data_IF_547448039551
#
_entry.id   IF_547448039551
#
_cell.length_a   1.000
_cell.length_b   1.000
_cell.length_c   1.000
_cell.angle_alpha   90.00
_cell.angle_beta   90.00
_cell.angle_gamma   90.00
#
_symmetry.space_group_name_H-M   'P 1'
#
loop_
_entity.id
_entity.type
_entity.pdbx_description
1 polymer ?
#
# COMPACT_ATOMS: atom_id res chain seq x y z
N UNK A 1 13.99 27.39 -10.57
CA UNK A 1 13.70 27.55 -8.95
C UNK A 1 13.41 25.84 -9.09
N UNK A 2 13.83 24.60 -8.60
CA UNK A 2 13.54 23.49 -8.35
C UNK A 2 12.29 22.75 -9.36
N UNK A 3 12.68 22.10 -10.80
CA UNK A 3 11.87 21.13 -10.75
C UNK A 3 11.55 19.96 -10.48
N UNK A 4 10.40 19.78 -10.33
CA UNK A 4 10.25 18.06 -9.32
C UNK A 4 10.18 17.42 -10.38
N UNK A 5 10.95 16.75 -10.46
CA UNK A 5 10.88 15.08 -11.34
C UNK A 5 9.86 14.24 -10.76
N UNK A 6 9.05 14.29 -11.79
CA UNK A 6 7.36 13.06 -11.31
C UNK A 6 7.84 11.87 -11.58
N UNK A 7 9.03 11.19 -11.51
CA UNK A 7 9.83 10.12 -11.63
C UNK A 7 10.69 9.35 -10.51
N UNK A 8 10.59 10.63 -9.09
CA UNK A 8 11.60 10.39 -8.36
C UNK A 8 10.40 9.09 -7.46
N UNK A 9 11.18 8.13 -7.87
CA UNK A 9 10.69 6.96 -7.10
C UNK A 9 11.06 7.06 -5.66
N UNK A 10 9.72 6.90 -5.13
CA UNK A 10 9.66 7.18 -3.64
C UNK A 10 10.39 6.32 -2.66
N UNK A 11 11.68 6.37 -2.67
CA UNK A 11 12.68 5.41 -1.76
C UNK A 11 12.12 5.15 -0.14
N UNK A 12 11.59 6.20 0.32
CA UNK A 12 11.47 6.62 1.55
C UNK A 12 10.23 5.49 2.22
N UNK A 13 9.15 5.71 1.40
CA UNK A 13 7.80 4.96 2.25
C UNK A 13 7.21 3.89 1.92
N UNK A 14 8.14 2.65 2.02
CA UNK A 14 7.81 1.40 1.79
C UNK A 14 7.69 1.40 3.63
N UNK A 15 8.87 1.62 4.41
CA UNK A 15 9.01 1.36 6.35
C UNK A 15 7.80 2.20 6.89
N UNK A 16 6.81 3.26 6.37
CA UNK A 16 5.74 3.74 7.24
C UNK A 16 4.78 3.20 6.69
N UNK A 17 4.34 2.54 5.25
CA UNK A 17 3.30 1.76 5.18
C UNK A 17 3.42 0.33 5.70
N UNK A 18 4.70 -0.20 6.16
CA UNK A 18 4.43 -1.66 6.87
C UNK A 18 4.46 -1.41 8.37
N UNK A 19 4.40 0.07 8.85
CA UNK A 19 4.25 0.63 10.20
C UNK A 19 2.78 0.65 10.18
N UNK A 20 1.61 1.27 9.31
CA UNK A 20 0.62 1.63 9.06
C UNK A 20 -0.39 0.25 9.07
N UNK A 21 0.60 -0.90 8.45
CA UNK A 21 -0.30 -1.96 7.91
C UNK A 21 0.02 -2.72 9.25
N UNK A 22 1.28 -3.18 10.00
CA UNK A 22 0.65 -3.37 11.89
C UNK A 22 0.10 -2.90 12.29
N UNK A 23 -0.22 -1.15 12.46
CA UNK A 23 -1.39 -0.86 13.40
C UNK A 23 -2.60 -0.95 13.01
N UNK A 24 -3.07 -1.45 11.75
CA UNK A 24 -4.21 -1.77 10.85
C UNK A 24 -4.37 -3.55 11.34
N UNK A 25 -3.29 -4.13 12.09
CA UNK A 25 -3.73 -5.50 12.26
C UNK A 25 -3.44 -6.34 11.31
N UNK A 26 -2.51 -5.47 9.98
CA UNK A 26 -2.10 -7.09 9.22
C UNK A 26 -0.56 -6.96 9.41
N UNK A 27 -0.10 -8.52 9.38
CA UNK A 27 1.40 -8.70 10.23
C UNK A 27 1.89 -9.39 8.95
N UNK A 28 3.53 -9.38 9.04
CA UNK A 28 4.08 -10.39 7.84
C UNK A 28 4.08 -9.27 6.84
N UNK A 29 4.09 -8.01 6.37
CA UNK A 29 3.61 -7.10 5.45
C UNK A 29 5.46 -7.96 4.46
N UNK A 30 4.77 -8.13 3.34
CA UNK A 30 5.53 -8.36 2.08
C UNK A 30 5.24 -7.40 1.23
N UNK A 31 6.01 -6.35 0.10
CA UNK A 31 5.51 -6.10 -1.36
C UNK A 31 5.42 -7.24 -1.94
N UNK A 32 4.56 -7.64 -2.91
CA UNK A 32 4.07 -8.47 -3.78
C UNK A 32 4.16 -7.55 -4.98
N UNK A 33 4.03 -6.71 -5.47
CA UNK A 33 3.82 -6.08 -6.51
C UNK A 33 3.57 -4.24 -6.44
N UNK A 34 4.04 -3.97 -7.35
CA UNK A 34 3.73 -2.68 -7.77
C UNK A 34 3.47 -1.94 -9.16
N UNK A 35 2.53 -1.02 -8.86
CA UNK A 35 2.44 -0.33 -10.32
C UNK A 35 1.60 0.82 -10.13
N UNK A 36 1.10 1.55 -11.29
CA UNK A 36 0.57 2.54 -11.55
C UNK A 36 -0.55 2.98 -10.48
N UNK A 37 -1.47 2.09 -9.74
CA UNK A 37 -2.52 2.62 -8.96
C UNK A 37 -1.90 2.04 -7.27
N UNK A 38 -0.40 2.02 -7.30
CA UNK A 38 -0.10 1.45 -5.46
C UNK A 38 0.62 0.29 -5.44
N UNK A 39 0.94 0.08 -4.34
CA UNK A 39 1.09 -1.22 -3.86
C UNK A 39 0.74 -2.37 -3.63
N UNK A 40 0.85 -3.57 -3.42
CA UNK A 40 0.05 -4.55 -2.89
C UNK A 40 1.37 -5.26 -2.45
N UNK A 41 0.94 -5.66 -1.02
CA UNK A 41 1.67 -6.11 0.31
C UNK A 41 0.88 -7.74 0.68
N UNK A 42 1.56 -9.11 0.62
CA UNK A 42 1.22 -10.01 1.25
C UNK A 42 1.38 -9.39 2.93
N UNK A 43 0.43 -9.82 3.33
CA UNK A 43 0.09 -10.16 5.11
C UNK A 43 -0.91 -11.14 5.86
N UNK A 44 -0.16 -11.18 7.41
CA UNK A 44 -1.30 -12.26 7.93
C UNK A 44 -2.39 -11.09 8.40
N UNK A 45 -3.70 -12.03 8.67
CA UNK A 45 -4.63 -11.03 9.35
C UNK A 45 -5.12 -12.01 10.63
N UNK A 46 -4.13 -11.82 11.37
CA UNK A 46 -4.10 -12.96 12.86
C UNK A 46 -5.55 -12.94 13.37
N UNK A 47 -6.20 -11.85 13.48
CA UNK A 47 -7.72 -11.81 13.55
C UNK A 47 -9.14 -13.22 13.28
N UNK A 48 -8.27 -13.05 11.86
CA UNK A 48 -9.54 -14.51 11.18
C UNK A 48 -8.56 -15.32 10.58
N UNK A 49 -7.06 -15.82 11.58
CA UNK A 49 -6.14 -16.85 11.11
C UNK A 49 -5.91 -16.90 9.37
N UNK A 50 -5.78 -16.09 8.88
CA UNK A 50 -5.49 -15.58 6.89
C UNK A 50 -4.67 -15.20 6.57
N UNK A 51 -3.97 -15.51 5.37
CA UNK A 51 -3.13 -14.29 4.50
C UNK A 51 -3.94 -13.49 3.51
N UNK A 52 -3.38 -12.12 3.31
CA UNK A 52 -4.86 -11.52 2.40
C UNK A 52 -3.65 -10.91 1.78
N UNK A 53 -3.57 -10.29 0.63
CA UNK A 53 -3.36 -9.17 -0.25
C UNK A 53 -4.30 -7.75 0.36
N UNK A 54 -3.21 -7.12 0.53
CA UNK A 54 -3.37 -5.69 1.23
C UNK A 54 -2.74 -4.63 -0.42
N UNK A 55 -3.83 -3.90 -0.96
CA UNK A 55 -3.48 -2.97 -1.71
C UNK A 55 -3.63 -1.61 -1.36
N UNK A 56 -2.41 -0.68 -1.05
CA UNK A 56 -2.13 0.49 -0.99
C UNK A 56 -2.30 1.27 -1.93
N UNK A 57 -2.85 2.62 -1.99
CA UNK A 57 -3.63 2.92 -3.43
C UNK A 57 -2.70 4.87 -3.09
N UNK A 58 -1.68 4.74 -3.81
CA UNK A 58 -1.43 6.08 -4.35
C UNK A 58 -1.24 7.02 -5.33
N UNK A 59 -1.55 7.83 -4.60
CA UNK A 59 -2.04 9.35 -5.71
C UNK A 59 -4.05 9.49 -5.50
N UNK A 60 -4.44 10.35 -5.34
CA UNK A 60 -5.79 11.03 -5.92
C UNK A 60 -6.86 9.82 -5.63
N UNK A 61 -7.68 9.66 -5.31
CA UNK A 61 -8.51 7.96 -4.53
C UNK A 61 -9.88 8.55 -5.05
N UNK A 62 -10.34 9.53 -5.46
CA UNK A 62 -11.85 9.98 -5.92
C UNK A 62 -11.99 9.25 -6.78
N UNK A 63 -11.55 8.91 -8.13
CA UNK A 63 -12.29 8.09 -8.97
C UNK A 63 -12.08 6.58 -8.89
N UNK A 64 -11.18 5.93 -8.04
CA UNK A 64 -10.66 4.90 -8.15
C UNK A 64 -12.09 4.24 -6.55
N UNK A 65 -11.78 4.69 -5.91
CA UNK A 65 -12.42 4.18 -4.77
C UNK A 65 -14.04 3.60 -4.29
N UNK A 66 -14.75 4.29 -5.99
CA UNK A 66 -15.57 3.77 -5.95
C UNK A 66 -15.64 1.86 -6.35
N UNK A 67 -14.31 1.79 -6.66
CA UNK A 67 -14.28 -0.07 -7.39
C UNK A 67 -14.02 -0.99 -6.07
N UNK A 68 -13.79 -0.18 -5.28
CA UNK A 68 -13.16 -1.21 -3.76
C UNK A 68 -14.15 -1.23 -3.26
N UNK A 69 -15.16 -0.66 -2.93
CA UNK A 69 -16.29 -0.37 -2.04
C UNK A 69 -17.30 -1.33 -1.99
N UNK A 70 -17.53 -2.46 -1.55
CA UNK A 70 -18.67 -3.58 -1.99
C UNK A 70 -19.28 -3.77 -0.63
#
# INVERSE_FOLDING_TARGET
MVESDPFKTQRDGGADIVTELLSAGFTDAEEIGRGGFGQVFRCTQPAVDRTVAVKVLSGELDENRARFFR
#
